data_IF_270807202896
#
_entry.id   IF_270807202896
#
_cell.length_a   1.000
_cell.length_b   1.000
_cell.length_c   1.000
_cell.angle_alpha   90.00
_cell.angle_beta   90.00
_cell.angle_gamma   90.00
#
_symmetry.space_group_name_H-M   'P 1'
#
loop_
_entity.id
_entity.type
_entity.pdbx_description
1 polymer ?
#
# COMPACT_ATOMS: atom_id res chain seq x y z
N UNK A 1 -10.92 2.72 8.30
CA UNK A 1 -9.95 3.74 8.43
C UNK A 1 -8.93 2.20 9.21
N UNK A 2 -9.25 1.36 9.79
CA UNK A 2 -8.13 0.65 10.23
C UNK A 2 -7.81 -0.32 9.32
N UNK A 3 -8.89 -1.22 8.57
CA UNK A 3 -8.69 -1.56 7.63
C UNK A 3 -8.06 -1.13 6.41
N UNK A 4 -8.32 0.03 5.82
CA UNK A 4 -7.53 0.75 5.07
C UNK A 4 -5.74 0.93 5.35
N UNK A 5 -5.66 0.62 6.92
CA UNK A 5 -4.60 0.99 7.21
C UNK A 5 -3.50 -0.63 7.26
N UNK A 6 -4.11 -1.56 7.74
CA UNK A 6 -4.59 -2.80 7.66
C UNK A 6 -3.86 -3.20 6.16
N UNK A 7 -4.29 -2.68 5.13
CA UNK A 7 -4.25 -3.10 3.84
C UNK A 7 -2.69 -2.01 3.20
N UNK A 8 -2.66 -1.05 3.53
CA UNK A 8 -1.27 -0.66 3.30
C UNK A 8 -0.01 -0.82 3.56
N UNK A 9 -0.65 -1.67 5.12
CA UNK A 9 1.14 -2.55 5.84
C UNK A 9 1.04 -3.18 4.69
N UNK A 10 -0.01 -4.17 4.75
CA UNK A 10 0.41 -5.58 4.15
C UNK A 10 0.71 -5.01 2.68
N UNK A 11 0.47 -3.96 1.79
CA UNK A 11 0.86 -3.52 0.51
C UNK A 11 2.58 -3.59 0.70
N UNK A 12 3.13 -2.80 1.48
CA UNK A 12 4.25 -2.29 2.17
C UNK A 12 5.08 -3.70 2.11
N UNK A 13 5.01 -4.49 3.23
CA UNK A 13 5.52 -5.63 3.18
C UNK A 13 5.76 -6.63 1.82
N UNK A 14 4.46 -6.52 1.22
CA UNK A 14 4.66 -7.03 -0.20
C UNK A 14 5.45 -6.43 -1.57
N UNK A 15 6.37 -5.49 -0.93
CA UNK A 15 7.31 -4.72 -1.70
C UNK A 15 7.80 -5.80 -2.62
N UNK A 16 8.96 -5.80 -4.04
CA UNK A 16 9.61 -6.64 -4.50
C UNK A 16 11.07 -7.00 -4.09
N UNK A 17 11.42 -5.94 -3.06
CA UNK A 17 12.40 -5.61 -1.99
C UNK A 17 12.14 -6.59 -0.98
N UNK A 18 11.78 -6.60 -0.53
CA UNK A 18 11.90 -7.32 0.43
C UNK A 18 12.14 -8.93 0.58
N UNK A 19 13.13 -9.31 1.51
CA UNK A 19 13.70 -10.50 1.12
C UNK A 19 13.10 -11.86 1.55
N UNK A 20 11.71 -11.51 1.98
CA UNK A 20 10.87 -12.35 2.24
C UNK A 20 9.95 -13.14 1.18
N UNK A 21 9.80 -12.22 0.18
CA UNK A 21 9.60 -12.76 -0.98
C UNK A 21 10.01 -13.77 -1.17
N UNK A 22 11.11 -13.75 -1.61
CA UNK A 22 12.14 -14.02 -2.52
C UNK A 22 12.81 -15.73 -1.67
N UNK A 23 12.20 -16.07 -0.72
CA UNK A 23 12.22 -17.08 0.25
C UNK A 23 11.00 -17.74 -0.56
N UNK A 24 9.37 -17.38 -0.69
CA UNK A 24 8.79 -18.19 -1.22
C UNK A 24 8.25 -18.47 -2.76
N UNK A 25 9.53 -17.49 -3.99
CA UNK A 25 9.26 -17.47 -4.96
C UNK A 25 10.66 -17.24 -5.56
N UNK A 26 10.98 -18.77 -6.71
CA UNK A 26 12.46 -18.91 -6.91
C UNK A 26 13.21 -17.75 -7.67
N UNK A 27 12.03 -17.26 -8.33
CA UNK A 27 12.18 -16.50 -9.58
C UNK A 27 12.01 -14.80 -9.27
N UNK A 28 12.73 -14.09 -9.30
CA UNK A 28 12.70 -12.33 -9.30
C UNK A 28 11.73 -12.03 -9.85
N UNK A 29 12.09 -12.40 -11.19
CA UNK A 29 10.53 -12.25 -12.60
C UNK A 29 9.07 -12.36 -11.96
N UNK A 30 8.89 -13.39 -11.50
CA UNK A 30 7.65 -13.80 -10.62
C UNK A 30 7.36 -12.49 -9.54
N UNK A 31 8.03 -12.76 -8.77
CA UNK A 31 8.13 -11.79 -7.71
C UNK A 31 7.91 -10.58 -8.21
N UNK A 32 8.27 -9.94 -9.33
CA UNK A 32 8.31 -8.40 -9.65
C UNK A 32 6.75 -7.95 -10.54
N UNK A 33 6.55 -9.66 -11.21
CA UNK A 33 4.73 -9.75 -11.81
C UNK A 33 4.17 -9.23 -10.35
N UNK A 34 4.21 -10.44 -9.13
CA UNK A 34 3.16 -10.67 -8.25
C UNK A 34 2.96 -9.36 -7.56
N UNK A 35 3.93 -8.97 -6.62
CA UNK A 35 3.86 -7.44 -6.69
C UNK A 35 3.89 -6.06 -7.20
N UNK A 36 3.49 -6.07 -8.30
CA UNK A 36 2.65 -4.97 -9.27
C UNK A 36 1.37 -5.16 -9.23
N UNK A 37 1.04 -6.66 -9.47
CA UNK A 37 -0.67 -6.65 -9.35
C UNK A 37 -1.02 -6.87 -7.92
N UNK A 38 -0.77 -7.47 -7.25
CA UNK A 38 -1.03 -7.43 -6.15
C UNK A 38 -1.00 -6.11 -4.78
N UNK A 39 0.11 -5.38 -5.16
CA UNK A 39 0.31 -4.27 -4.66
C UNK A 39 -0.65 -3.07 -5.22
N UNK A 40 -1.14 -2.89 -6.56
CA UNK A 40 -2.05 -2.10 -7.02
C UNK A 40 -3.69 -2.50 -6.97
N UNK A 41 -3.63 -3.94 -6.64
CA UNK A 41 -4.76 -4.49 -5.94
C UNK A 41 -5.68 -3.72 -4.40
N UNK A 42 -4.50 -3.89 -4.07
CA UNK A 42 -4.57 -3.90 -2.43
C UNK A 42 -4.52 -2.21 -2.00
N UNK A 43 -3.89 -1.29 -2.88
CA UNK A 43 -3.85 0.00 -3.06
C UNK A 43 -5.15 1.04 -3.68
N UNK A 44 -5.99 0.00 -4.35
CA UNK A 44 -7.15 0.53 -4.99
C UNK A 44 -8.13 0.25 -3.87
N UNK A 45 -7.96 -1.07 -3.09
CA UNK A 45 -8.91 -0.96 -2.01
C UNK A 45 -8.72 -0.18 -0.58
N UNK A 46 -7.21 -0.02 -0.39
CA UNK A 46 -7.22 1.21 0.46
C UNK A 46 -7.53 2.46 0.25
N UNK A 47 -7.94 2.66 -1.09
CA UNK A 47 -8.07 4.21 -2.02
C UNK A 47 -9.64 4.34 -1.45
N UNK A 48 -10.46 3.11 -1.73
CA UNK A 48 -11.82 2.86 -1.58
C UNK A 48 -12.43 3.27 0.19
N UNK A 49 -11.36 2.39 0.64
CA UNK A 49 -11.38 2.19 2.15
C UNK A 49 -11.15 3.65 2.60
N UNK A 50 -10.29 3.98 2.36
CA UNK A 50 -9.61 5.37 2.78
C UNK A 50 -10.77 6.37 2.67
N UNK A 51 -11.55 6.56 1.18
CA UNK A 51 -12.39 7.61 0.99
C UNK A 51 -14.02 7.33 2.10
N UNK A 52 -14.30 6.35 1.64
CA UNK A 52 -15.45 5.89 3.07
C UNK A 52 -14.88 5.86 4.47
N UNK A 53 -13.97 5.51 5.02
CA UNK A 53 -13.62 6.09 6.29
C UNK A 53 -13.66 7.86 6.72
N UNK A 54 -13.57 8.57 5.37
CA UNK A 54 -13.81 10.13 5.83
C UNK A 54 -14.93 10.36 5.76
N UNK A 55 -15.98 9.31 4.71
CA UNK A 55 -17.61 9.78 4.62
C UNK A 55 -18.19 9.16 5.48
N UNK A 56 -18.20 8.11 6.17
CA UNK A 56 -18.81 7.35 7.06
C UNK A 56 -18.49 7.81 8.44
N UNK A 57 -17.44 8.48 8.61
CA UNK A 57 -17.07 8.35 10.45
C UNK A 57 -17.66 9.28 11.35
N UNK A 58 -17.91 8.92 12.59
CA UNK A 58 -19.18 8.90 13.40
C UNK A 58 -18.12 10.31 14.29
N UNK A 59 -19.00 11.39 13.72
CA UNK A 59 -18.65 12.82 14.98
C UNK A 59 -17.75 12.28 16.67
N UNK A 60 -18.29 11.20 17.18
CA UNK A 60 -17.62 10.80 18.63
C UNK A 60 -16.17 10.77 19.14
N UNK A 61 -15.44 10.04 17.12
CA UNK A 61 -14.14 9.96 17.53
C UNK A 61 -13.37 10.75 16.68
N UNK A 62 -12.67 12.16 17.77
CA UNK A 62 -12.40 13.47 17.32
C UNK A 62 -10.63 13.03 16.42
N UNK A 63 -10.06 11.80 17.15
CA UNK A 63 -8.66 11.64 16.72
C UNK A 63 -8.75 10.54 15.38
N UNK A 64 -9.25 9.98 15.02
CA UNK A 64 -9.47 8.84 14.35
C UNK A 64 -10.17 9.83 12.73
N UNK A 65 -11.17 10.37 13.39
CA UNK A 65 -11.48 11.65 12.17
C UNK A 65 -10.12 12.90 11.94
N UNK A 66 -9.29 12.92 12.47
CA UNK A 66 -7.73 13.83 12.24
C UNK A 66 -7.12 12.41 11.58
N UNK A 67 -6.79 11.39 11.28
CA UNK A 67 -6.42 10.51 11.01
C UNK A 67 -6.77 9.80 9.86
N UNK A 68 -7.92 9.78 9.45
CA UNK A 68 -8.50 9.71 8.43
C UNK A 68 -8.27 10.53 7.34
N UNK A 69 -8.54 12.03 7.45
CA UNK A 69 -7.70 13.09 6.55
C UNK A 69 -6.78 12.88 6.34
N UNK A 70 -5.50 12.41 7.12
CA UNK A 70 -3.95 11.94 6.83
C UNK A 70 -3.83 11.24 5.80
N UNK A 71 -4.70 10.13 5.64
CA UNK A 71 -5.00 8.46 5.32
C UNK A 71 -4.29 8.93 3.59
N UNK A 72 -5.18 9.62 3.12
CA UNK A 72 -4.67 10.06 1.34
C UNK A 72 -3.25 10.36 1.28
N UNK A 73 -3.25 10.96 2.09
CA UNK A 73 -1.38 11.74 2.00
C UNK A 73 -0.54 10.76 2.46
N UNK A 74 -0.89 9.81 3.73
CA UNK A 74 -0.14 8.37 3.77
C UNK A 74 0.06 7.21 2.59
N UNK A 75 -1.33 7.51 1.48
CA UNK A 75 -1.20 6.47 0.62
C UNK A 75 -0.57 6.84 -0.66
N UNK A 76 -0.74 8.47 -0.82
CA UNK A 76 0.31 8.79 -1.58
C UNK A 76 1.77 8.96 -1.74
N UNK A 77 2.17 8.77 -0.40
CA UNK A 77 3.78 8.32 -0.14
C UNK A 77 4.05 6.64 -0.55
N UNK A 78 3.16 5.89 0.27
CA UNK A 78 2.89 4.67 -0.29
C UNK A 78 2.99 4.17 -1.86
N UNK A 79 2.41 5.26 -2.63
CA UNK A 79 2.27 4.74 -3.88
C UNK A 79 3.98 5.43 -4.77
N UNK A 80 3.98 5.89 -4.27
CA UNK A 80 5.56 7.12 -4.79
C UNK A 80 6.76 6.15 -4.14
N UNK A 81 6.69 5.30 -2.96
CA UNK A 81 7.47 4.34 -2.22
C UNK A 81 7.40 3.18 -3.58
N UNK A 82 6.56 2.65 -3.94
CA UNK A 82 6.31 1.47 -4.92
C UNK A 82 7.00 2.03 -6.54
N UNK A 83 6.45 3.11 -6.76
CA UNK A 83 7.11 4.00 -8.12
C UNK A 83 8.72 3.50 -7.73
N UNK A 84 9.02 4.01 -7.43
CA UNK A 84 10.87 3.99 -6.74
C UNK A 84 11.18 3.06 -6.69
N UNK A 85 10.73 2.51 -5.61
CA UNK A 85 11.22 0.48 -5.67
C UNK A 85 11.37 -0.01 -6.91
N UNK A 86 9.76 0.13 -7.78
CA UNK A 86 9.55 -0.64 -8.96
C UNK A 86 10.95 -0.39 -10.42
N UNK A 87 11.51 1.02 -10.09
CA UNK A 87 12.13 2.09 -10.81
C UNK A 87 13.72 1.23 -10.38
N UNK A 88 13.78 0.90 -9.43
CA UNK A 88 15.29 0.41 -8.76
C UNK A 88 15.10 -1.18 -9.58
N UNK A 89 13.79 -1.95 -9.18
CA UNK A 89 14.12 -3.11 -9.71
C UNK A 89 13.96 -3.78 -10.81
N UNK A 90 13.60 -2.81 -11.89
CA UNK A 90 13.95 -3.13 -13.42
C UNK A 90 15.31 -2.17 -13.62
N UNK A 91 15.91 -1.69 -13.06
CA UNK A 91 17.14 -1.51 -13.41
C UNK A 91 17.49 -0.01 -14.00
N UNK A 92 16.31 0.59 -14.13
CA UNK A 92 16.16 2.17 -14.29
C UNK A 92 17.31 2.86 -13.59
N UNK A 93 17.57 2.59 -12.26
CA UNK A 93 18.51 3.58 -11.49
C UNK A 93 19.44 2.59 -11.11
#
# INVERSE_FOLDING_TARGET
FYLALLLILISLYLNSMNPLLNLHFQSVVKIIIFSIFVNALILILAIIFADKSIKYLPKSKSWIHKASKLLPWFLLIVIIFHIITSLFTFGIF
#
